data_IF_374291801154
#
_entry.id   IF_374291801154
#
_cell.length_a   1.000
_cell.length_b   1.000
_cell.length_c   1.000
_cell.angle_alpha   90.00
_cell.angle_beta   90.00
_cell.angle_gamma   90.00
#
_symmetry.space_group_name_H-M   'P 1'
#
loop_
_entity.id
_entity.type
_entity.pdbx_description
1 polymer ?
#
# COMPACT_ATOMS: atom_id res chain seq x y z
N UNK A 1 11.88 11.83 18.35
CA UNK A 1 11.81 11.02 17.25
C UNK A 1 10.99 10.90 16.19
N UNK A 2 10.31 11.92 16.28
CA UNK A 2 9.56 12.83 15.08
C UNK A 2 10.62 13.36 14.13
N UNK A 3 11.79 13.71 14.82
CA UNK A 3 12.83 14.59 14.37
C UNK A 3 13.83 13.72 13.45
N UNK A 4 13.79 12.42 13.76
CA UNK A 4 14.54 11.20 13.52
C UNK A 4 14.57 10.81 11.97
N UNK A 5 13.04 10.85 11.88
CA UNK A 5 12.74 10.21 10.51
C UNK A 5 12.43 10.78 9.67
N UNK A 6 13.03 11.01 8.28
CA UNK A 6 12.70 11.43 7.14
C UNK A 6 12.61 10.99 5.66
N UNK A 7 12.26 11.25 5.02
CA UNK A 7 12.75 11.06 3.53
C UNK A 7 14.06 11.58 3.14
N UNK A 8 14.88 11.11 2.40
CA UNK A 8 16.35 11.56 2.00
C UNK A 8 16.31 12.50 0.99
N UNK A 9 16.85 13.91 1.17
CA UNK A 9 16.63 15.06 0.29
C UNK A 9 17.05 14.36 -1.25
N UNK A 10 17.89 13.61 -1.58
CA UNK A 10 18.36 13.32 -2.84
C UNK A 10 18.22 11.32 -2.31
N UNK A 11 17.03 10.48 -3.13
CA UNK A 11 17.23 9.14 -3.76
C UNK A 11 18.74 8.59 -3.87
N UNK A 12 18.87 7.45 -3.23
CA UNK A 12 20.65 6.83 -3.80
C UNK A 12 20.00 6.04 -4.71
N UNK A 13 20.79 5.39 -5.36
CA UNK A 13 20.77 4.52 -6.82
C UNK A 13 20.21 3.13 -6.28
N UNK A 14 19.12 2.44 -6.77
CA UNK A 14 18.77 1.02 -6.49
C UNK A 14 19.80 0.12 -7.16
N UNK A 15 20.25 0.17 -7.86
CA UNK A 15 21.71 -0.72 -8.97
C UNK A 15 22.81 -1.23 -7.78
N UNK A 16 22.49 -0.47 -6.30
CA UNK A 16 23.67 -0.82 -5.59
C UNK A 16 22.56 -1.42 -4.44
N UNK A 17 23.89 -3.04 -3.72
CA UNK A 17 22.94 -3.44 -2.84
C UNK A 17 22.29 -3.23 -1.50
N UNK A 18 22.04 -1.84 -1.48
CA UNK A 18 21.96 -0.76 -0.39
C UNK A 18 20.70 -1.12 -0.07
N UNK A 19 19.41 -1.07 -0.21
CA UNK A 19 17.97 -1.11 0.40
C UNK A 19 17.47 0.26 0.25
N UNK A 20 16.71 0.43 0.95
CA UNK A 20 15.65 1.37 1.15
C UNK A 20 16.24 2.77 2.02
N UNK A 21 16.58 1.95 3.02
CA UNK A 21 16.87 2.79 4.48
C UNK A 21 18.48 2.78 4.92
N UNK A 22 18.33 3.88 5.21
CA UNK A 22 19.58 3.81 6.14
C UNK A 22 19.92 5.13 7.38
N UNK A 23 20.69 4.51 7.68
CA UNK A 23 20.99 5.69 9.36
C UNK A 23 21.90 6.93 9.20
N UNK A 24 21.95 7.76 9.48
CA UNK A 24 23.07 8.44 8.80
C UNK A 24 23.43 8.84 10.34
N UNK A 25 25.44 9.24 10.65
CA UNK A 25 25.97 9.12 11.79
C UNK A 25 26.88 10.34 11.23
N UNK A 26 26.84 11.09 12.06
CA UNK A 26 28.30 12.09 12.64
C UNK A 26 29.16 11.16 13.10
N UNK A 27 30.71 11.72 12.75
CA UNK A 27 32.01 11.18 13.31
C UNK A 27 32.82 12.62 13.49
N UNK A 28 33.01 13.21 15.00
CA UNK A 28 33.67 14.04 15.11
C UNK A 28 34.84 14.28 16.02
N UNK A 29 35.59 13.08 15.66
CA UNK A 29 36.44 12.43 16.22
C UNK A 29 37.13 11.20 14.88
N UNK A 30 38.84 11.72 14.51
CA UNK A 30 38.86 10.30 14.01
C UNK A 30 38.89 8.90 14.57
N UNK A 31 38.70 8.35 14.21
CA UNK A 31 39.06 7.10 15.11
C UNK A 31 39.04 5.50 13.86
N UNK A 32 39.75 4.75 14.12
CA UNK A 32 39.57 3.63 13.40
C UNK A 32 38.00 2.90 13.56
N UNK A 33 37.70 2.65 15.04
CA UNK A 33 36.68 2.49 14.99
C UNK A 33 35.62 3.66 16.10
N UNK A 34 34.69 3.37 15.67
CA UNK A 34 33.39 4.25 16.20
C UNK A 34 32.60 3.71 16.97
N UNK A 35 31.62 3.69 18.20
CA UNK A 35 30.67 2.72 18.15
C UNK A 35 29.57 3.77 18.20
N UNK A 36 28.10 3.30 17.64
CA UNK A 36 27.16 4.11 17.88
C UNK A 36 26.20 3.21 18.05
N UNK A 37 25.07 3.94 18.40
CA UNK A 37 23.87 3.57 19.41
C UNK A 37 22.44 4.09 18.31
N UNK A 38 21.92 3.49 17.88
CA UNK A 38 20.77 3.97 17.23
C UNK A 38 19.48 3.37 17.76
N UNK A 39 18.58 4.35 18.37
CA UNK A 39 17.02 4.35 18.88
C UNK A 39 15.89 4.39 17.54
N UNK A 40 15.36 3.13 17.28
CA UNK A 40 14.99 2.99 15.78
C UNK A 40 13.55 1.62 15.94
N UNK A 41 13.11 1.82 15.04
CA UNK A 41 11.83 0.66 14.99
C UNK A 41 11.56 0.14 14.16
N UNK A 42 11.85 -0.84 14.47
CA UNK A 42 11.94 -2.32 13.22
C UNK A 42 11.17 -3.01 12.93
N UNK A 43 10.24 -3.35 11.63
CA UNK A 43 9.09 -4.31 11.72
C UNK A 43 9.39 -5.34 11.67
N UNK A 44 10.76 -5.77 10.72
CA UNK A 44 11.16 -7.54 10.89
C UNK A 44 10.93 -7.50 11.61
N UNK A 45 10.69 -9.36 12.37
CA UNK A 45 10.77 -9.57 13.68
C UNK A 45 12.32 -10.50 13.35
N UNK A 46 12.96 -10.27 13.40
CA UNK A 46 14.26 -10.97 13.13
C UNK A 46 15.37 -10.00 12.29
N UNK A 47 15.81 -8.71 13.02
CA UNK A 47 16.69 -7.88 12.00
C UNK A 47 17.61 -8.13 12.46
N UNK A 48 18.29 -8.68 13.74
CA UNK A 48 19.70 -9.34 14.07
C UNK A 48 20.23 -10.60 12.36
N UNK A 49 18.60 -10.87 12.06
CA UNK A 49 19.16 -11.90 10.78
C UNK A 49 19.36 -11.07 9.60
N UNK A 50 19.06 -9.62 9.60
CA UNK A 50 19.08 -8.96 8.40
C UNK A 50 21.20 -8.24 8.26
N UNK A 51 21.16 -8.40 7.22
CA UNK A 51 22.52 -7.80 6.53
C UNK A 51 22.61 -5.72 7.27
N UNK A 52 23.46 -5.61 6.99
CA UNK A 52 23.85 -3.97 7.06
C UNK A 52 25.09 -3.66 5.98
N UNK A 53 25.27 -2.80 5.73
CA UNK A 53 26.19 -2.10 4.92
C UNK A 53 26.61 -0.72 5.38
N UNK A 54 27.92 -0.29 5.30
CA UNK A 54 28.22 1.24 5.89
C UNK A 54 28.94 1.80 4.52
N UNK A 55 28.71 3.15 4.54
CA UNK A 55 29.78 4.13 3.40
C UNK A 55 29.78 5.26 4.07
N UNK A 56 30.93 5.69 3.69
CA UNK A 56 31.25 7.13 4.15
C UNK A 56 30.57 8.16 2.73
N UNK A 57 30.10 8.64 3.22
CA UNK A 57 29.30 9.41 2.42
C UNK A 57 29.92 10.79 1.40
N UNK A 58 31.01 11.23 1.81
CA UNK A 58 32.24 12.50 1.23
C UNK A 58 32.37 11.61 -0.37
N UNK A 59 32.83 10.32 -0.54
CA UNK A 59 33.52 9.15 -1.36
C UNK A 59 32.68 7.89 -1.77
N UNK A 60 31.89 7.72 -0.79
CA UNK A 60 30.94 6.52 -1.14
C UNK A 60 31.79 5.15 -0.57
N UNK A 61 33.01 5.07 -0.27
CA UNK A 61 33.75 4.13 0.32
C UNK A 61 32.70 3.23 1.11
N UNK A 62 32.91 1.90 0.80
CA UNK A 62 32.28 1.23 1.42
C UNK A 62 33.28 0.57 2.68
N UNK A 63 32.57 0.93 4.34
CA UNK A 63 33.69 0.65 5.24
C UNK A 63 33.36 -0.62 5.91
N UNK A 64 33.97 -0.66 7.01
CA UNK A 64 33.18 -2.28 7.54
C UNK A 64 32.53 -2.03 8.70
N UNK A 65 31.79 -2.53 9.67
CA UNK A 65 30.76 -2.35 10.33
C UNK A 65 30.67 -3.45 10.78
N UNK A 66 30.58 -3.88 12.19
CA UNK A 66 29.99 -4.86 13.17
C UNK A 66 28.67 -4.71 13.86
N UNK A 67 27.76 -5.27 13.78
CA UNK A 67 26.60 -5.10 14.25
C UNK A 67 26.94 -6.38 15.51
N UNK A 68 26.69 -5.36 17.21
CA UNK A 68 27.14 -5.36 18.28
C UNK A 68 25.71 -6.63 18.94
N UNK A 69 24.56 -5.28 18.79
CA UNK A 69 23.15 -5.84 19.08
C UNK A 69 22.77 -5.12 17.92
N UNK A 70 21.68 -6.58 17.78
CA UNK A 70 20.63 -5.77 17.04
C UNK A 70 18.80 -6.18 17.46
N UNK A 71 18.46 -5.37 17.57
CA UNK A 71 16.65 -5.47 17.95
C UNK A 71 15.60 -4.61 17.89
N UNK A 72 14.67 -4.74 17.84
CA UNK A 72 13.43 -4.25 16.75
C UNK A 72 13.50 -2.60 17.63
N UNK A 73 13.94 -2.39 19.02
CA UNK A 73 13.81 -1.41 19.40
C UNK A 73 15.39 -0.02 19.36
N UNK A 74 16.04 -1.05 19.48
CA UNK A 74 17.42 -0.47 18.91
C UNK A 74 18.93 -1.56 18.51
N UNK A 75 19.77 -0.64 18.04
CA UNK A 75 20.73 -1.19 17.61
C UNK A 75 22.11 -0.56 17.70
N UNK A 76 23.14 -1.57 18.17
CA UNK A 76 24.74 -1.02 18.77
C UNK A 76 25.29 -1.65 17.46
N UNK A 77 26.13 -0.76 16.93
CA UNK A 77 27.47 -0.92 15.76
C UNK A 77 28.23 -0.60 16.11
N UNK A 78 29.37 -1.34 15.33
CA UNK A 78 30.99 -0.20 15.86
C UNK A 78 31.23 -0.36 14.06
N UNK A 79 31.71 1.05 14.00
CA UNK A 79 31.79 1.28 12.29
C UNK A 79 33.33 2.17 12.44
N UNK A 80 33.92 1.73 11.01
CA UNK A 80 35.07 2.00 10.76
C UNK A 80 35.13 3.14 10.33
N UNK A 81 35.89 4.46 10.91
CA UNK A 81 35.72 5.92 10.41
C UNK A 81 37.04 6.51 10.67
N UNK A 82 37.71 5.93 10.29
CA UNK A 82 39.33 6.40 9.69
C UNK A 82 39.62 8.23 9.83
N UNK A 83 38.54 9.03 8.81
CA UNK A 83 37.83 10.27 8.79
C UNK A 83 37.16 10.55 9.98
N UNK A 84 37.06 12.13 9.73
CA UNK A 84 35.99 13.37 10.49
C UNK A 84 34.87 13.25 9.25
N UNK A 85 33.51 13.07 9.75
CA UNK A 85 32.94 13.24 8.44
C UNK A 85 30.92 12.47 8.90
N UNK A 86 30.41 12.17 7.61
CA UNK A 86 28.78 11.70 7.29
C UNK A 86 29.19 9.94 6.83
N UNK A 87 28.49 9.60 7.83
CA UNK A 87 28.70 8.02 7.40
C UNK A 87 27.25 7.82 7.16
N UNK A 88 26.96 6.33 6.43
CA UNK A 88 25.86 6.31 6.73
C UNK A 88 25.68 4.43 6.75
N UNK A 89 24.94 3.96 7.25
CA UNK A 89 24.60 2.38 7.77
C UNK A 89 23.42 2.18 7.45
N UNK A 90 23.32 1.16 6.17
CA UNK A 90 22.28 1.06 5.51
C UNK A 90 21.59 -0.14 6.05
N UNK A 91 20.21 -0.34 6.21
CA UNK A 91 19.76 -1.10 6.59
C UNK A 91 18.59 -1.92 6.02
N UNK A 92 18.34 -3.25 6.45
CA UNK A 92 18.12 -4.07 4.96
C UNK A 92 18.23 -3.72 3.75
N UNK A 93 19.70 -4.26 3.81
CA UNK A 93 20.15 -4.20 2.37
C UNK A 93 19.79 -5.26 1.49
N UNK A 94 19.26 -5.34 0.20
CA UNK A 94 18.76 -6.24 -0.69
C UNK A 94 19.78 -6.54 -2.00
N UNK A 95 19.99 -7.93 -2.20
CA UNK A 95 20.42 -8.27 -3.77
C UNK A 95 19.36 -8.55 -4.14
N UNK A 96 18.95 -8.35 -5.60
CA UNK A 96 18.39 -9.07 -6.30
C UNK A 96 19.01 -10.34 -7.13
N UNK A 97 18.28 -11.68 -6.92
CA UNK A 97 18.44 -13.32 -6.97
C UNK A 97 17.71 -13.04 -8.73
N UNK A 98 18.70 -13.00 -9.50
CA UNK A 98 18.31 -12.85 -11.10
C UNK A 98 17.75 -12.14 -11.67
N UNK A 99 17.37 -12.34 -13.03
CA UNK A 99 17.41 -11.07 -14.08
C UNK A 99 16.24 -10.69 -14.33
N UNK A 100 15.11 -11.57 -13.67
CA UNK A 100 13.40 -11.57 -13.93
C UNK A 100 13.04 -10.32 -13.61
N UNK A 101 12.92 -8.98 -14.07
CA UNK A 101 12.41 -7.44 -13.87
C UNK A 101 10.51 -7.97 -13.31
N UNK A 102 10.02 -8.64 -13.88
CA UNK A 102 8.45 -8.62 -13.63
C UNK A 102 8.16 -9.66 -12.43
N UNK A 103 9.06 -9.99 -11.75
CA UNK A 103 9.20 -11.03 -10.64
C UNK A 103 10.43 -11.08 -9.96
N UNK A 104 10.97 -9.87 -9.05
CA UNK A 104 12.00 -9.70 -8.65
C UNK A 104 12.13 -10.45 -7.13
N UNK A 105 13.05 -11.65 -7.25
CA UNK A 105 13.20 -11.74 -5.84
C UNK A 105 14.38 -11.51 -5.26
N UNK A 106 14.15 -11.17 -3.63
CA UNK A 106 15.11 -10.16 -2.86
C UNK A 106 15.44 -10.75 -2.17
N UNK A 107 16.96 -11.22 -1.79
CA UNK A 107 17.53 -11.53 -0.79
C UNK A 107 18.27 -10.17 0.55
N UNK A 108 18.09 -10.82 1.43
CA UNK A 108 18.20 -9.73 2.61
C UNK A 108 18.72 -10.33 3.98
N UNK A 109 19.41 -11.66 3.79
CA UNK A 109 20.21 -12.39 4.63
C UNK A 109 21.83 -12.10 5.16
N UNK A 110 21.74 -12.09 6.62
CA UNK A 110 22.91 -11.18 6.90
C UNK A 110 24.03 -11.58 6.58
N UNK A 111 24.28 -13.10 5.82
CA UNK A 111 25.32 -13.65 5.59
C UNK A 111 25.84 -13.48 3.57
N UNK A 112 24.33 -13.12 3.29
CA UNK A 112 24.40 -12.26 1.39
C UNK A 112 25.47 -11.30 1.25
N UNK A 113 25.77 -10.29 2.92
CA UNK A 113 26.27 -9.25 3.16
C UNK A 113 27.33 -9.27 4.08
N UNK A 114 28.21 -9.83 4.08
CA UNK A 114 29.41 -9.63 5.18
C UNK A 114 30.03 -8.59 5.18
N UNK A 115 29.42 -7.66 6.34
CA UNK A 115 29.80 -6.49 6.65
C UNK A 115 31.08 -5.81 6.93
N UNK A 116 31.87 -6.98 8.01
CA UNK A 116 32.92 -6.71 8.50
C UNK A 116 34.35 -7.72 8.08
N UNK A 117 35.47 -7.49 7.75
CA UNK A 117 36.65 -8.12 7.78
C UNK A 117 37.25 -8.64 8.89
N UNK A 118 37.33 -9.86 8.65
CA UNK A 118 37.37 -10.96 10.05
C UNK A 118 38.52 -10.38 10.33
N UNK A 119 40.03 -9.54 9.76
CA UNK A 119 41.06 -9.32 10.69
C UNK A 119 40.84 -7.89 10.92
N UNK A 120 40.25 -7.06 10.60
CA UNK A 120 39.69 -5.83 11.47
C UNK A 120 38.86 -5.86 12.30
N UNK A 121 37.94 -7.05 12.12
CA UNK A 121 36.67 -7.01 13.58
C UNK A 121 38.17 -7.77 15.00
N UNK A 122 39.23 -8.51 14.87
CA UNK A 122 40.37 -8.69 16.21
C UNK A 122 40.82 -7.80 16.52
N UNK A 123 40.69 -6.64 15.63
CA UNK A 123 41.37 -4.93 16.13
C UNK A 123 40.82 -4.43 17.19
N UNK A 124 38.96 -4.70 17.15
CA UNK A 124 38.41 -3.74 17.45
C UNK A 124 38.77 -3.45 19.39
N UNK A 125 38.78 -2.56 19.44
CA UNK A 125 39.47 -1.64 20.95
C UNK A 125 38.64 -1.97 22.43
N UNK A 126 38.79 -2.13 23.38
CA UNK A 126 37.57 -2.52 24.36
C UNK A 126 36.84 -0.40 24.45
N UNK A 127 37.68 0.41 24.48
CA UNK A 127 37.05 1.98 24.05
C UNK A 127 37.58 2.30 23.15
N UNK A 128 36.26 3.16 22.62
CA UNK A 128 36.12 3.60 21.20
C UNK A 128 35.35 5.12 21.03
N UNK A 129 35.46 5.77 20.61
CA UNK A 129 34.78 7.19 20.77
C UNK A 129 33.35 6.79 19.97
N UNK A 130 32.33 7.53 19.87
CA UNK A 130 30.90 7.45 19.55
C UNK A 130 30.60 8.57 18.67
N UNK A 131 30.15 7.67 17.89
CA UNK A 131 29.28 8.48 16.70
C UNK A 131 27.86 8.93 16.81
N UNK A 132 27.21 10.22 16.77
CA UNK A 132 26.40 10.83 16.70
C UNK A 132 25.45 10.33 15.58
N UNK A 133 24.42 9.64 16.25
CA UNK A 133 23.13 9.56 14.99
C UNK A 133 22.17 10.51 14.49
N UNK A 134 22.30 11.26 13.43
CA UNK A 134 21.75 12.52 13.11
C UNK A 134 20.51 12.24 12.00
N UNK A 135 20.06 11.28 11.49
CA UNK A 135 18.55 11.07 10.74
C UNK A 135 18.44 9.84 10.39
N UNK A 136 16.98 8.92 10.61
CA UNK A 136 17.07 7.54 9.72
C UNK A 136 16.31 7.87 8.68
N UNK A 137 16.81 7.54 7.78
CA UNK A 137 16.33 7.90 5.95
C UNK A 137 15.58 7.13 5.43
N UNK A 138 14.51 7.06 5.05
CA UNK A 138 13.75 6.40 3.56
C UNK A 138 14.82 6.71 2.34
N UNK A 139 14.78 6.48 1.40
CA UNK A 139 15.05 6.65 0.17
C UNK A 139 14.13 7.36 -0.85
N UNK A 140 12.96 6.92 -0.71
CA UNK A 140 11.39 8.10 -0.68
C UNK A 140 10.34 8.03 -0.02
N UNK A 141 9.57 8.66 -0.24
CA UNK A 141 8.19 8.47 0.15
C UNK A 141 7.97 7.80 0.23
N UNK A 142 7.56 6.91 -0.58
CA UNK A 142 6.89 5.65 -1.20
C UNK A 142 7.45 3.90 -0.06
N UNK A 143 9.03 4.45 -0.41
CA UNK A 143 9.51 3.77 0.49
C UNK A 143 9.64 3.78 2.35
N UNK A 144 8.56 4.91 2.61
CA UNK A 144 8.82 5.53 4.13
C UNK A 144 8.35 4.61 4.78
N UNK A 145 8.51 3.94 6.05
CA UNK A 145 7.90 3.07 6.88
C UNK A 145 6.98 4.35 7.78
N UNK A 146 8.07 5.87 8.11
CA UNK A 146 7.42 6.21 8.90
C UNK A 146 5.90 7.32 8.27
N UNK A 147 4.89 7.39 9.29
CA UNK A 147 4.60 6.98 10.85
C UNK A 147 4.21 5.73 11.08
N UNK A 148 3.23 4.95 9.89
CA UNK A 148 2.57 4.03 10.37
C UNK A 148 2.55 2.62 10.33
N UNK A 149 4.21 2.60 9.90
CA UNK A 149 5.00 0.95 9.68
C UNK A 149 6.16 0.72 10.93
N UNK A 150 6.22 1.85 12.15
CA UNK A 150 7.10 1.59 13.18
C UNK A 150 6.14 1.34 14.08
N UNK A 151 6.77 0.34 14.69
CA UNK A 151 6.08 -0.75 15.84
C UNK A 151 6.14 0.28 17.36
N UNK A 152 5.10 0.80 17.78
CA UNK A 152 5.26 0.96 19.44
C UNK A 152 6.18 0.22 20.57
N UNK A 153 6.41 0.33 20.85
CA UNK A 153 7.46 -0.21 21.83
C UNK A 153 6.45 -0.90 22.60
N UNK A 154 7.15 -1.56 23.59
CA UNK A 154 6.58 -2.70 24.38
C UNK A 154 5.69 -1.83 25.94
N UNK A 155 6.65 -0.61 26.22
CA UNK A 155 6.63 -0.43 26.83
C UNK A 155 5.05 1.03 26.53
N UNK A 156 5.23 1.58 25.31
CA UNK A 156 4.60 2.48 25.14
C UNK A 156 3.32 1.70 24.54
N UNK A 157 3.10 1.08 24.21
CA UNK A 157 2.06 -0.12 23.60
C UNK A 157 1.35 -0.72 25.15
N UNK A 158 1.86 -1.20 26.71
CA UNK A 158 1.24 -1.16 27.81
C UNK A 158 0.89 -0.06 28.28
N UNK A 159 1.58 1.45 28.14
CA UNK A 159 0.92 2.72 28.71
C UNK A 159 -0.56 2.72 28.02
N UNK A 160 0.16 3.05 26.95
CA UNK A 160 -1.72 2.83 25.88
C UNK A 160 -2.80 2.33 26.20
N UNK A 161 -2.29 0.88 26.68
CA UNK A 161 -3.02 -0.48 27.08
C UNK A 161 -3.75 0.05 28.18
N UNK A 162 -3.24 0.40 29.23
CA UNK A 162 -3.60 0.87 30.50
C UNK A 162 -4.38 1.75 30.57
N UNK A 163 -4.46 2.83 30.18
CA UNK A 163 -5.32 3.62 29.25
C UNK A 163 -6.93 3.37 29.20
N UNK A 164 -7.03 2.55 28.69
CA UNK A 164 -7.99 1.56 27.82
C UNK A 164 -8.90 1.21 28.95
N UNK A 165 -8.42 0.90 29.93
CA UNK A 165 -8.86 0.03 31.11
C UNK A 165 -9.62 -1.41 30.68
N UNK A 166 -10.45 -1.78 30.89
CA UNK A 166 -10.69 -3.14 30.77
C UNK A 166 -11.52 -3.45 29.12
N UNK A 167 -11.42 -2.50 28.22
CA UNK A 167 -12.54 -2.53 27.13
C UNK A 167 -12.08 -3.86 26.49
N UNK A 168 -12.79 -4.46 25.77
CA UNK A 168 -12.41 -5.52 25.33
C UNK A 168 -12.02 -5.44 23.69
N UNK A 169 -11.72 -3.86 23.55
CA UNK A 169 -11.12 -3.46 21.97
C UNK A 169 -11.10 -1.89 21.99
N UNK A 170 -10.49 -1.37 21.29
CA UNK A 170 -10.15 0.14 21.50
C UNK A 170 -10.23 0.60 19.74
N UNK A 171 -10.35 1.67 19.41
CA UNK A 171 -10.91 2.32 18.19
C UNK A 171 -9.16 3.22 18.09
N UNK A 172 -9.35 3.11 16.92
CA UNK A 172 -8.14 4.31 15.89
C UNK A 172 -8.43 5.34 14.56
N UNK A 173 -9.24 6.09 15.02
CA UNK A 173 -9.50 6.76 13.97
C UNK A 173 -8.31 7.44 12.83
N UNK A 174 -8.08 7.26 11.62
CA UNK A 174 -6.99 7.72 10.68
C UNK A 174 -7.66 8.21 9.60
N UNK A 175 -6.95 9.18 9.22
CA UNK A 175 -6.95 10.07 7.51
C UNK A 175 -6.15 8.54 6.55
N UNK A 176 -6.40 8.84 5.33
CA UNK A 176 -6.53 8.51 4.21
C UNK A 176 -4.63 8.38 3.65
N UNK A 177 -4.10 9.38 4.16
CA UNK A 177 -2.75 9.81 4.65
C UNK A 177 -1.92 8.86 5.12
N UNK A 178 -2.42 8.49 6.46
CA UNK A 178 -1.88 7.61 7.58
C UNK A 178 -2.52 6.20 7.59
N UNK A 179 -2.81 5.23 6.31
CA UNK A 179 -3.65 4.15 6.45
C UNK A 179 -2.77 3.12 7.43
N UNK A 180 -3.82 2.70 8.16
CA UNK A 180 -3.54 1.65 8.85
C UNK A 180 -2.24 0.18 8.30
N UNK A 181 -1.35 -0.05 8.82
CA UNK A 181 -0.58 -0.99 7.84
C UNK A 181 0.27 -2.04 8.03
N UNK A 182 0.12 -2.20 10.00
CA UNK A 182 0.04 -2.99 10.34
C UNK A 182 -0.94 -3.60 11.50
N UNK A 183 -1.31 -5.14 11.45
CA UNK A 183 -2.36 -5.53 11.49
C UNK A 183 -2.19 -6.88 12.70
N UNK A 184 -0.48 -6.73 13.88
CA UNK A 184 -0.51 -7.50 14.24
C UNK A 184 0.34 -6.61 15.74
N UNK A 185 0.52 -5.38 15.50
CA UNK A 185 0.81 -4.50 16.39
C UNK A 185 0.51 -3.00 16.38
N UNK A 186 0.81 -2.18 17.15
CA UNK A 186 0.37 -0.93 17.50
C UNK A 186 1.23 -0.19 17.07
N UNK A 187 1.14 0.68 15.85
CA UNK A 187 2.18 1.54 15.04
C UNK A 187 2.77 2.67 16.10
N UNK A 188 3.54 3.13 16.52
CA UNK A 188 3.93 4.15 17.03
C UNK A 188 3.18 5.97 17.25
N UNK A 189 2.71 6.06 15.94
CA UNK A 189 1.49 7.45 15.64
C UNK A 189 0.50 7.49 16.79
N UNK A 190 -0.19 6.29 17.11
CA UNK A 190 -1.00 5.47 17.90
C UNK A 190 -1.18 5.79 19.32
N UNK A 191 0.27 5.36 19.91
CA UNK A 191 0.84 5.40 21.00
C UNK A 191 1.22 7.09 21.38
N UNK A 192 1.82 7.77 20.54
CA UNK A 192 1.98 9.22 20.78
C UNK A 192 0.87 9.87 20.54
N UNK A 193 -0.29 9.61 19.62
CA UNK A 193 -1.16 10.50 19.75
C UNK A 193 -2.07 10.34 21.08
N UNK A 194 -1.92 8.93 21.32
CA UNK A 194 -2.74 8.40 22.36
C UNK A 194 -4.53 8.13 21.79
N UNK A 195 -5.05 7.27 22.88
CA UNK A 195 -6.69 7.04 22.65
C UNK A 195 -7.19 8.39 22.38
N UNK A 196 -8.26 8.27 21.41
CA UNK A 196 -9.15 9.28 20.77
C UNK A 196 -10.25 8.53 19.45
N UNK A 197 -11.65 8.83 20.34
CA UNK A 197 -12.32 8.87 19.41
C UNK A 197 -13.31 9.88 18.69
N UNK A 198 -12.06 10.67 17.81
CA UNK A 198 -12.76 11.64 17.33
C UNK A 198 -11.60 11.88 16.20
N UNK A 199 -12.45 12.07 14.91
CA UNK A 199 -12.06 12.08 13.78
C UNK A 199 -12.01 13.69 12.98
N UNK A 200 -11.19 14.18 12.63
CA UNK A 200 -11.24 15.75 11.77
C UNK A 200 -10.76 15.53 10.50
N UNK A 201 -11.21 16.34 9.16
CA UNK A 201 -11.40 15.56 8.03
C UNK A 201 -11.17 17.00 6.86
N UNK A 202 -10.50 17.24 6.12
CA UNK A 202 -11.09 18.18 5.19
C UNK A 202 -10.76 17.84 3.43
N UNK A 203 -12.00 18.17 2.75
CA UNK A 203 -12.51 17.20 1.66
C UNK A 203 -13.12 18.73 0.65
N UNK A 204 -13.04 18.22 -0.19
CA UNK A 204 -13.94 19.16 -1.55
C UNK A 204 -15.67 18.81 -1.82
N UNK A 205 -16.02 19.82 -2.22
CA UNK A 205 -17.52 19.57 -2.71
C UNK A 205 -17.43 18.26 -4.19
N UNK A 206 -17.93 17.13 -4.02
CA UNK A 206 -18.32 16.49 -4.91
C UNK A 206 -17.41 15.07 -4.46
N UNK A 207 -16.46 15.33 -3.80
CA UNK A 207 -15.33 14.13 -3.28
C UNK A 207 -15.78 12.90 -2.71
N UNK A 208 -15.24 11.72 -3.54
CA UNK A 208 -15.03 10.72 -2.52
C UNK A 208 -14.29 10.16 -1.82
N UNK A 209 -14.67 10.90 -0.01
CA UNK A 209 -13.94 10.97 1.02
C UNK A 209 -13.57 9.56 1.48
N UNK A 210 -12.20 9.29 1.86
CA UNK A 210 -11.97 7.97 2.58
C UNK A 210 -10.81 8.16 3.78
N UNK A 211 -11.88 7.44 5.02
CA UNK A 211 -10.95 7.54 6.04
C UNK A 211 -11.12 5.81 6.68
N UNK A 212 -10.44 5.57 7.88
CA UNK A 212 -10.47 4.02 8.00
C UNK A 212 -10.86 4.37 10.07
N UNK A 213 -11.29 3.58 10.35
CA UNK A 213 -11.57 3.34 12.18
C UNK A 213 -10.66 2.01 11.98
N UNK A 214 -9.92 1.75 12.77
CA UNK A 214 -9.01 0.61 13.05
C UNK A 214 -9.17 -0.01 14.42
N UNK A 215 -9.68 -1.49 14.66
CA UNK A 215 -10.01 -1.38 15.51
C UNK A 215 -8.95 -2.53 16.51
N UNK A 216 -8.26 -2.54 17.65
CA UNK A 216 -7.28 -3.09 18.00
C UNK A 216 -8.21 -3.83 19.15
N UNK A 217 -8.18 -4.97 19.02
CA UNK A 217 -8.91 -6.29 19.56
C UNK A 217 -7.92 -6.81 20.71
N UNK A 218 -8.47 -6.70 21.92
CA UNK A 218 -8.14 -6.74 23.37
C UNK A 218 -8.70 -8.29 23.86
N UNK A 219 -9.58 -8.89 23.50
CA UNK A 219 -10.50 -10.02 23.37
C UNK A 219 -10.44 -10.60 21.90
N UNK A 220 -11.17 -11.89 21.71
CA UNK A 220 -11.55 -12.49 20.35
C UNK A 220 -12.61 -11.63 20.13
N UNK A 221 -12.98 -10.88 18.98
CA UNK A 221 -14.62 -10.43 18.55
C UNK A 221 -14.67 -11.34 17.35
N UNK A 222 -15.93 -11.91 17.16
CA UNK A 222 -16.33 -12.63 16.58
C UNK A 222 -17.17 -12.26 15.18
N UNK A 223 -17.83 -10.85 15.57
CA UNK A 223 -18.35 -10.11 15.16
C UNK A 223 -18.64 -8.41 15.56
N UNK A 224 -18.09 -7.63 14.81
CA UNK A 224 -18.02 -6.68 15.00
C UNK A 224 -19.22 -5.25 14.12
N UNK A 225 -20.21 -5.42 15.15
CA UNK A 225 -21.26 -4.43 14.43
C UNK A 225 -21.28 -3.01 14.17
N UNK A 226 -21.74 -2.12 13.15
CA UNK A 226 -21.80 -0.91 12.71
C UNK A 226 -22.72 -0.09 13.34
N UNK A 227 -23.29 0.83 13.02
CA UNK A 227 -24.47 1.68 13.37
C UNK A 227 -23.56 3.05 13.59
N UNK A 228 -24.76 4.09 12.64
CA UNK A 228 -24.41 5.62 12.20
C UNK A 228 -25.88 6.18 12.67
N UNK A 229 -25.49 7.33 13.63
CA UNK A 229 -26.16 8.06 14.27
C UNK A 229 -25.58 9.47 14.07
N UNK A 230 -26.36 10.39 15.08
CA UNK A 230 -26.22 11.63 15.02
C UNK A 230 -25.81 12.87 13.50
N UNK A 231 -26.57 12.55 12.83
CA UNK A 231 -26.22 12.96 11.64
C UNK A 231 -26.27 14.33 11.79
N UNK A 232 -25.82 15.48 11.21
CA UNK A 232 -25.54 17.14 11.57
C UNK A 232 -25.01 17.27 10.67
N UNK A 233 -25.08 18.85 11.11
CA UNK A 233 -24.34 20.38 9.84
C UNK A 233 -25.01 20.53 8.67
N UNK A 234 -23.79 21.04 7.74
CA UNK A 234 -24.34 21.75 6.59
C UNK A 234 -24.69 21.35 5.49
N UNK A 235 -24.51 19.91 5.57
CA UNK A 235 -24.35 19.08 4.52
C UNK A 235 -25.22 17.86 4.72
N UNK A 236 -26.20 17.62 3.98
CA UNK A 236 -27.21 16.59 4.45
C UNK A 236 -27.03 15.00 3.75
N UNK A 237 -27.21 14.14 5.25
CA UNK A 237 -26.00 12.91 4.94
C UNK A 237 -26.80 12.30 6.15
N UNK A 238 -27.01 10.69 4.88
CA UNK A 238 -27.72 9.80 5.78
C UNK A 238 -26.76 8.17 5.96
N UNK A 239 -27.61 7.18 6.85
CA UNK A 239 -26.13 5.92 6.66
C UNK A 239 -26.01 5.31 5.13
N UNK A 240 -27.05 5.44 4.23
CA UNK A 240 -26.70 4.99 2.82
C UNK A 240 -25.59 5.53 2.13
N UNK A 241 -25.23 7.14 2.58
CA UNK A 241 -24.33 7.53 1.80
C UNK A 241 -23.12 6.89 2.42
N UNK A 242 -22.64 6.04 3.43
CA UNK A 242 -21.26 6.07 3.88
C UNK A 242 -21.59 4.05 3.29
N UNK A 243 -20.14 3.73 2.51
CA UNK A 243 -19.84 2.93 2.18
C UNK A 243 -18.90 2.42 3.31
N UNK A 244 -19.01 0.72 4.00
CA UNK A 244 -17.97 0.37 4.78
C UNK A 244 -17.48 -1.34 4.14
N UNK A 245 -16.39 -1.12 3.70
CA UNK A 245 -16.17 -2.12 2.62
C UNK A 245 -16.07 -3.12 2.84
N UNK A 246 -15.46 -3.33 4.38
CA UNK A 246 -15.23 -4.48 5.79
C UNK A 246 -16.39 -5.32 5.69
N UNK A 247 -17.57 -4.57 5.74
CA UNK A 247 -18.95 -5.10 6.35
C UNK A 247 -19.51 -5.49 5.23
N UNK A 248 -19.75 -5.18 3.76
CA UNK A 248 -20.29 -5.26 2.54
C UNK A 248 -19.85 -4.75 1.18
N UNK A 249 -20.73 -5.40 0.15
CA UNK A 249 -20.43 -4.76 -0.89
C UNK A 249 -21.01 -4.99 -2.39
N UNK A 250 -20.50 -4.85 -3.42
CA UNK A 250 -20.98 -5.46 -4.39
C UNK A 250 -19.97 -6.48 -5.08
N UNK A 251 -20.31 -7.69 -5.74
CA UNK A 251 -19.43 -8.45 -6.25
C UNK A 251 -19.34 -8.27 -8.05
N UNK A 252 -18.12 -8.81 -8.57
CA UNK A 252 -18.10 -8.72 -10.06
C UNK A 252 -19.49 -8.97 -10.73
N UNK A 253 -20.42 -9.63 -10.42
CA UNK A 253 -21.78 -9.81 -10.78
C UNK A 253 -22.83 -8.67 -10.73
N UNK A 254 -22.25 -7.92 -10.01
CA UNK A 254 -23.35 -6.74 -9.34
C UNK A 254 -24.47 -7.40 -7.91
N UNK A 255 -24.15 -8.41 -7.69
CA UNK A 255 -25.19 -9.15 -6.39
C UNK A 255 -24.25 -8.33 -4.99
N UNK A 256 -25.13 -7.71 -4.20
CA UNK A 256 -24.55 -7.51 -3.35
C UNK A 256 -24.36 -8.71 -2.28
N UNK A 257 -23.20 -8.88 -1.29
CA UNK A 257 -23.43 -9.40 -0.15
C UNK A 257 -22.90 -8.64 0.77
N UNK A 258 -23.01 -9.27 2.16
CA UNK A 258 -22.28 -9.08 3.74
C UNK A 258 -21.43 -9.88 4.12
N UNK A 259 -20.31 -8.82 5.07
CA UNK A 259 -19.40 -10.05 5.86
C UNK A 259 -19.59 -9.91 7.04
N UNK A 260 -19.19 -10.96 7.60
CA UNK A 260 -18.89 -10.95 9.51
C UNK A 260 -17.50 -10.32 9.42
N UNK A 261 -17.09 -8.96 10.40
CA UNK A 261 -15.88 -8.48 11.10
C UNK A 261 -15.69 -8.94 11.86
N UNK A 262 -14.65 -9.51 11.79
CA UNK A 262 -14.16 -10.51 13.05
C UNK A 262 -12.53 -9.94 13.37
N UNK A 263 -12.16 -9.98 14.59
CA UNK A 263 -10.63 -9.50 14.86
C UNK A 263 -10.36 -10.53 16.01
N UNK A 264 -8.79 -11.37 15.94
CA UNK A 264 -8.01 -12.16 16.84
C UNK A 264 -7.96 -10.93 18.10
N UNK A 265 -8.10 -11.45 19.23
CA UNK A 265 -6.93 -11.08 20.38
C UNK A 265 -5.65 -10.60 19.84
N UNK A 266 -5.16 -9.59 19.98
CA UNK A 266 -4.16 -8.84 19.82
C UNK A 266 -3.55 -8.56 18.12
N UNK A 267 -5.05 -8.70 17.35
CA UNK A 267 -4.62 -7.99 15.83
C UNK A 267 -5.30 -6.78 15.87
N UNK A 268 -5.09 -6.11 14.85
CA UNK A 268 -5.73 -4.58 14.35
C UNK A 268 -6.24 -4.71 13.13
N UNK A 269 -7.56 -4.16 13.25
CA UNK A 269 -8.61 -5.04 11.85
C UNK A 269 -9.09 -3.12 10.96
N UNK A 270 -8.33 -2.49 10.21
CA UNK A 270 -9.12 -1.77 9.59
C UNK A 270 -10.13 -1.40 8.89
N UNK A 271 -11.21 -0.87 9.33
CA UNK A 271 -12.28 -0.40 8.92
C UNK A 271 -12.16 0.53 8.20
N UNK A 272 -12.36 0.58 6.38
CA UNK A 272 -12.48 1.28 5.13
C UNK A 272 -13.51 1.63 5.20
N UNK A 273 -14.09 3.41 5.70
CA UNK A 273 -14.74 4.07 5.53
C UNK A 273 -14.80 4.96 3.89
N UNK A 274 -16.17 5.16 3.25
CA UNK A 274 -16.26 6.10 2.03
C UNK A 274 -17.48 6.46 2.13
N UNK A 275 -17.08 7.93 1.64
CA UNK A 275 -18.59 8.86 1.76
C UNK A 275 -18.39 9.73 0.32
N UNK A 276 -19.24 9.74 -0.04
CA UNK A 276 -20.12 10.15 -1.45
C UNK A 276 -20.44 11.50 -0.78
N UNK A 277 -19.66 12.83 -1.17
CA UNK A 277 -19.65 14.54 -0.68
C UNK A 277 -20.78 14.81 -1.85
N UNK A 278 -22.31 15.62 -1.84
CA UNK A 278 -23.06 16.36 -2.75
C UNK A 278 -22.13 17.57 -3.35
N UNK A 279 -22.35 17.66 -4.84
CA UNK A 279 -21.47 17.88 -5.66
C UNK A 279 -21.77 19.90 -4.67
N UNK A 280 -22.86 20.32 -4.77
CA UNK A 280 -22.82 21.87 -4.61
C UNK A 280 -23.05 22.38 -3.09
N UNK A 281 -22.58 21.73 -2.35
CA UNK A 281 -22.38 21.85 -1.06
C UNK A 281 -20.85 21.93 -0.25
N UNK A 282 -21.06 23.29 0.45
CA UNK A 282 -19.60 23.40 1.07
C UNK A 282 -20.00 23.58 3.18
N UNK A 283 -19.58 23.25 3.67
CA UNK A 283 -19.71 23.51 5.27
C UNK A 283 -19.74 21.99 5.70
N UNK A 284 -19.83 22.28 6.81
CA UNK A 284 -19.14 20.90 7.97
C UNK A 284 -20.57 19.70 7.87
N UNK A 285 -19.64 18.64 7.79
CA UNK A 285 -20.86 17.57 7.94
C UNK A 285 -20.27 16.53 9.50
N UNK A 286 -21.14 15.99 10.07
CA UNK A 286 -20.66 15.44 11.34
C UNK A 286 -21.78 14.35 11.04
N UNK A 287 -21.27 12.99 12.10
CA UNK A 287 -21.78 11.74 12.47
C UNK A 287 -21.54 11.26 13.11
N UNK A 288 -22.06 10.22 14.27
CA UNK A 288 -21.07 9.21 14.70
C UNK A 288 -21.16 7.80 14.26
N UNK A 289 -20.35 7.00 14.25
CA UNK A 289 -20.05 5.52 13.73
C UNK A 289 -19.69 4.61 15.09
N UNK A 290 -20.42 4.10 15.80
CA UNK A 290 -20.96 3.06 16.67
C UNK A 290 -19.97 1.44 16.38
N UNK A 291 -18.90 1.25 17.23
CA UNK A 291 -18.71 -0.21 16.70
C UNK A 291 -19.19 -0.78 18.27
N UNK A 292 -19.67 -2.03 18.24
CA UNK A 292 -20.27 -2.79 18.61
C UNK A 292 -19.81 -4.09 19.12
N UNK A 293 -19.14 -4.71 19.99
CA UNK A 293 -18.53 -5.91 20.21
C UNK A 293 -18.50 -6.77 21.37
N UNK A 294 -18.58 -7.95 21.39
CA UNK A 294 -18.16 -8.49 22.87
C UNK A 294 -19.24 -7.62 24.39
N UNK A 295 -20.06 -7.54 23.80
CA UNK A 295 -21.03 -6.79 24.89
C UNK A 295 -20.79 -5.22 25.03
N UNK A 296 -19.80 -4.30 24.30
CA UNK A 296 -18.75 -3.40 24.45
C UNK A 296 -19.33 -2.53 23.04
N UNK A 297 -19.27 -0.95 23.26
CA UNK A 297 -19.71 -0.07 22.39
C UNK A 297 -18.33 0.69 22.22
N UNK A 298 -17.64 1.22 21.36
CA UNK A 298 -17.07 2.36 21.05
C UNK A 298 -17.81 3.21 20.01
N UNK A 299 -17.99 4.71 20.42
CA UNK A 299 -18.61 5.77 19.59
C UNK A 299 -17.50 6.69 19.17
N UNK A 300 -17.37 6.68 17.76
CA UNK A 300 -16.01 7.76 17.31
C UNK A 300 -16.90 8.55 16.76
N UNK A 301 -16.47 10.31 16.65
CA UNK A 301 -17.43 11.35 15.99
C UNK A 301 -16.60 11.16 14.79
N UNK A 302 -17.04 11.77 13.94
CA UNK A 302 -16.68 11.98 12.72
C UNK A 302 -17.32 13.43 11.97
N UNK A 303 -16.08 14.40 12.06
CA UNK A 303 -16.25 15.53 11.29
C UNK A 303 -15.26 15.75 10.06
N UNK A 304 -16.22 16.17 9.08
CA UNK A 304 -15.33 16.65 7.93
C UNK A 304 -15.97 17.93 7.14
N UNK A 305 -15.01 18.65 7.22
CA UNK A 305 -15.06 20.46 6.54
C UNK A 305 -15.12 20.24 4.95
N UNK A 306 -15.97 20.45 4.40
CA UNK A 306 -16.21 20.52 2.81
C UNK A 306 -15.89 22.14 2.35
N UNK A 307 -15.04 22.46 1.40
CA UNK A 307 -14.95 23.86 0.97
C UNK A 307 -14.22 23.85 -0.04
N UNK A 308 -14.11 24.77 -0.73
CA UNK A 308 -13.21 25.42 -2.21
C UNK A 308 -14.07 24.87 -3.46
N UNK A 309 -13.57 24.06 -4.43
CA UNK A 309 -14.57 24.27 -5.37
C UNK A 309 -14.67 22.78 -5.65
N UNK A 310 -15.58 22.34 -6.36
CA UNK A 310 -16.18 20.87 -7.01
C UNK A 310 -14.88 20.31 -7.20
N UNK A 311 -14.74 18.82 -6.94
CA UNK A 311 -13.65 18.28 -7.56
C UNK A 311 -13.80 17.76 -8.88
N UNK A 312 -13.07 17.32 -9.78
CA UNK A 312 -13.13 16.75 -10.90
C UNK A 312 -13.24 14.86 -10.63
N UNK A 313 -13.93 14.39 -11.32
CA UNK A 313 -13.94 12.63 -11.38
C UNK A 313 -13.74 12.11 -9.95
N UNK A 314 -14.48 12.99 -8.97
CA UNK A 314 -14.62 12.90 -7.47
C UNK A 314 -13.08 12.44 -6.91
N UNK A 315 -11.96 13.39 -7.29
CA UNK A 315 -11.12 12.96 -7.08
C UNK A 315 -10.14 11.65 -7.75
N UNK A 316 -10.38 11.15 -8.25
CA UNK A 316 -10.06 9.91 -9.27
C UNK A 316 -8.60 10.34 -10.05
N UNK A 317 -8.62 11.52 -10.22
CA UNK A 317 -6.98 11.85 -10.64
C UNK A 317 -5.81 12.00 -9.66
N UNK A 318 -6.25 12.20 -8.29
CA UNK A 318 -5.13 12.22 -7.01
C UNK A 318 -5.36 11.08 -6.31
N UNK A 319 -4.01 10.36 -6.82
CA UNK A 319 -4.19 8.89 -6.30
C UNK A 319 -4.01 8.74 -4.31
N UNK A 320 -3.47 10.00 -3.76
CA UNK A 320 -3.99 9.91 -2.19
C UNK A 320 -4.78 10.01 -1.68
N UNK A 321 -6.31 10.65 -2.46
CA UNK A 321 -7.08 10.84 -2.42
C UNK A 321 -7.60 9.00 -1.73
N UNK A 322 -7.80 8.14 -2.41
CA UNK A 322 -7.87 6.88 -2.57
C UNK A 322 -9.42 6.95 -2.73
N UNK A 323 -9.96 8.39 -3.54
CA UNK A 323 -11.32 7.74 -4.25
C UNK A 323 -11.46 6.51 -5.43
N UNK A 324 -11.03 6.06 -5.60
CA UNK A 324 -10.82 5.13 -6.63
C UNK A 324 -11.74 3.80 -5.79
N UNK A 325 -11.94 3.57 -4.77
CA UNK A 325 -12.35 2.63 -3.72
C UNK A 325 -13.35 2.39 -4.01
N UNK A 326 -14.22 3.53 -4.15
CA UNK A 326 -15.49 3.36 -4.98
C UNK A 326 -16.08 2.52 -5.89
N UNK A 327 -14.96 2.34 -6.62
CA UNK A 327 -15.07 1.21 -7.99
C UNK A 327 -15.71 -0.45 -7.12
N UNK A 328 -14.90 -0.37 -6.27
CA UNK A 328 -15.07 -1.81 -5.25
C UNK A 328 -16.38 -1.91 -5.94
N UNK A 329 -17.35 -1.36 -4.98
CA UNK A 329 -19.21 -1.36 -5.05
C UNK A 329 -19.64 -1.00 -6.25
N UNK A 330 -18.68 -0.81 -7.88
CA UNK A 330 -19.49 -0.02 -8.70
C UNK A 330 -20.06 -0.95 -9.89
N UNK A 331 -21.37 -0.83 -9.88
CA UNK A 331 -21.55 -1.54 -11.32
C UNK A 331 -21.62 -0.96 -12.55
N UNK A 332 -20.94 0.22 -12.87
CA UNK A 332 -20.56 0.48 -13.98
C UNK A 332 -20.38 -0.12 -15.36
N UNK A 333 -19.38 -1.30 -14.89
CA UNK A 333 -18.56 -1.87 -16.08
C UNK A 333 -19.73 -2.86 -15.72
N UNK A 334 -20.82 -3.58 -15.54
CA UNK A 334 -21.61 -4.60 -15.93
C UNK A 334 -22.87 -4.41 -16.85
N UNK A 335 -22.56 -4.14 -17.65
CA UNK A 335 -23.62 -3.83 -19.10
C UNK A 335 -22.88 -4.75 -20.28
N UNK A 336 -24.14 -5.04 -20.79
CA UNK A 336 -24.24 -5.70 -21.99
C UNK A 336 -24.11 -4.97 -23.56
N UNK A 337 -24.19 -3.84 -23.13
CA UNK A 337 -23.99 -3.12 -24.57
C UNK A 337 -22.68 -2.85 -24.63
N UNK A 338 -22.40 -2.95 -25.76
CA UNK A 338 -21.06 -1.96 -26.82
C UNK A 338 -20.43 -0.87 -25.99
N UNK A 339 -19.66 -0.80 -25.83
CA UNK A 339 -19.16 0.62 -25.50
C UNK A 339 -19.14 1.28 -27.05
N UNK A 340 -19.07 2.99 -26.73
CA UNK A 340 -19.33 3.38 -27.63
C UNK A 340 -18.25 3.70 -27.93
N UNK A 341 -17.33 4.02 -29.26
CA UNK A 341 -17.85 4.44 -31.01
C UNK A 341 -18.37 2.65 -31.38
N UNK A 342 -18.40 2.17 -30.50
CA UNK A 342 -18.11 -0.06 -31.11
C UNK A 342 -19.26 -0.36 -31.23
N UNK A 343 -19.71 -1.03 -32.33
CA UNK A 343 -21.33 -1.44 -32.62
C UNK A 343 -20.44 -3.08 -31.90
N UNK A 344 -22.05 -3.67 -31.34
CA UNK A 344 -22.17 -5.05 -31.42
C UNK A 344 -21.94 -6.06 -32.22
N UNK A 345 -21.52 -6.83 -31.97
CA UNK A 345 -21.14 -8.16 -33.00
C UNK A 345 -22.94 -8.82 -33.09
N UNK A 346 -22.80 -8.64 -34.65
CA UNK A 346 -23.91 -9.12 -35.15
C UNK A 346 -23.59 -10.73 -35.32
N UNK A 347 -25.15 -11.31 -35.54
CA UNK A 347 -24.94 -12.91 -36.41
C UNK A 347 -26.03 -12.92 -37.02
N UNK A 348 -25.55 -13.53 -37.91
CA UNK A 348 -26.52 -13.94 -39.39
C UNK A 348 -26.10 -15.55 -39.56
N UNK A 349 -26.66 -16.12 -39.14
CA UNK A 349 -26.91 -17.75 -39.06
C UNK A 349 -25.06 -18.08 -38.46
N UNK A 350 -24.98 -18.68 -39.63
CA UNK A 350 -23.32 -19.23 -39.09
C UNK A 350 -22.07 -18.07 -39.03
N UNK A 351 -22.41 -17.06 -39.12
CA UNK A 351 -21.67 -15.89 -39.36
C UNK A 351 -21.73 -14.71 -37.94
N UNK A 352 -20.52 -14.87 -37.61
CA UNK A 352 -20.36 -13.60 -36.41
C UNK A 352 -19.38 -12.69 -37.52
N UNK A 353 -20.50 -11.17 -36.73
CA UNK A 353 -19.67 -10.11 -37.45
C UNK A 353 -19.13 -8.76 -36.31
N UNK A 354 -17.96 -8.19 -36.57
CA UNK A 354 -17.40 -7.60 -35.18
C UNK A 354 -16.60 -6.66 -36.48
N UNK A 355 -17.10 -5.51 -35.97
CA UNK A 355 -16.17 -4.50 -36.38
C UNK A 355 -15.31 -4.32 -37.76
N UNK A 356 -15.82 -4.72 -38.77
CA UNK A 356 -15.27 -4.93 -40.33
C UNK A 356 -14.45 -6.09 -40.39
N UNK A 357 -14.85 -6.98 -39.60
CA UNK A 357 -14.53 -8.81 -39.53
C UNK A 357 -15.57 -9.34 -39.91
N UNK A 358 -14.90 -10.48 -40.19
CA UNK A 358 -16.76 -11.64 -39.98
C UNK A 358 -16.00 -13.13 -40.22
N UNK A 359 -16.70 -13.74 -39.02
CA UNK A 359 -15.99 -15.23 -38.29
C UNK A 359 -17.20 -16.25 -38.70
N UNK A 360 -16.93 -17.06 -40.26
CA UNK A 360 -18.13 -18.38 -40.44
C UNK A 360 -17.39 -19.00 -39.31
N UNK A 361 -18.68 -19.84 -38.84
CA UNK A 361 -18.38 -21.13 -37.77
C UNK A 361 -18.71 -22.09 -38.82
N UNK A 362 -18.07 -23.41 -38.46
CA UNK A 362 -18.81 -24.96 -38.94
C UNK A 362 -19.16 -25.25 -38.60
N UNK A 363 -20.46 -26.63 -38.99
CA UNK A 363 -21.47 -27.41 -38.07
C UNK A 363 -20.73 -27.90 -36.57
N UNK A 364 -19.65 -28.15 -36.08
CA UNK A 364 -19.08 -27.48 -34.72
C UNK A 364 -19.09 -26.62 -34.02
N UNK A 365 -19.93 -25.58 -34.30
CA UNK A 365 -19.53 -24.27 -33.85
C UNK A 365 -18.12 -23.43 -33.74
N UNK A 366 -16.55 -24.31 -34.31
CA UNK A 366 -15.75 -23.62 -34.39
C UNK A 366 -15.53 -22.35 -35.71
N UNK A 367 -15.01 -21.77 -35.53
CA UNK A 367 -14.43 -21.06 -36.56
C UNK A 367 -14.03 -21.99 -37.69
N UNK A 368 -15.03 -21.69 -38.97
CA UNK A 368 -14.28 -22.59 -40.26
C UNK A 368 -13.42 -21.03 -40.85
N UNK A 369 -13.89 -20.10 -41.04
CA UNK A 369 -13.10 -19.37 -41.37
C UNK A 369 -13.00 -17.81 -40.70
N UNK A 370 -12.43 -16.89 -41.09
CA UNK A 370 -11.91 -15.36 -40.65
C UNK A 370 -12.06 -14.33 -41.61
N UNK A 371 -12.66 -13.41 -42.27
CA UNK A 371 -12.63 -12.46 -43.19
C UNK A 371 -12.24 -10.65 -42.48
N UNK A 372 -11.16 -10.26 -43.02
CA UNK A 372 -11.03 -8.59 -42.66
C UNK A 372 -11.31 -7.54 -43.37
N UNK A 373 -12.01 -6.88 -43.59
CA UNK A 373 -11.55 -5.19 -43.89
C UNK A 373 -10.33 -4.55 -43.73
N UNK A 374 -9.96 -4.97 -42.91
CA UNK A 374 -8.79 -3.56 -42.17
C UNK A 374 -8.11 -3.85 -43.21
N UNK A 375 -7.55 -2.30 -43.61
CA UNK A 375 -6.08 -1.95 -44.34
C UNK A 375 -4.92 -2.18 -43.14
N UNK A 376 -3.46 -2.09 -43.80
CA UNK A 376 -2.58 -2.28 -42.80
C UNK A 376 -2.65 -1.32 -41.62
N UNK A 377 -3.11 0.05 -42.04
CA UNK A 377 -3.45 1.12 -41.29
C UNK A 377 -5.12 1.10 -39.94
N UNK A 378 -5.71 0.09 -40.11
CA UNK A 378 -6.59 -0.36 -39.28
C UNK A 378 -7.67 0.55 -39.81
N UNK A 379 -7.80 0.91 -40.89
CA UNK A 379 -8.88 1.12 -41.29
C UNK A 379 -9.89 0.67 -41.84
N UNK A 380 -11.23 0.52 -41.63
CA UNK A 380 -12.59 -0.45 -42.78
C UNK A 380 -12.60 0.07 -43.84
N UNK A 381 -12.18 -0.92 -44.92
CA UNK A 381 -12.11 -0.57 -46.67
C UNK A 381 -13.31 -1.18 -46.89
N UNK A 382 -14.15 -0.67 -48.12
CA UNK A 382 -15.00 -1.13 -48.66
C UNK A 382 -15.33 -2.86 -49.57
N UNK A 383 -13.66 -3.67 -48.92
CA UNK A 383 -13.51 -4.40 -50.10
C UNK A 383 -12.65 -5.36 -49.54
N UNK A 384 -12.77 -6.50 -49.40
CA UNK A 384 -12.32 -8.29 -48.31
C UNK A 384 -10.72 -8.05 -48.56
N UNK A 385 -10.26 -7.74 -47.62
CA UNK A 385 -8.37 -7.56 -47.73
C UNK A 385 -7.71 -9.13 -47.46
N UNK A 386 -8.76 -9.32 -46.30
CA UNK A 386 -8.04 -10.85 -45.93
C UNK A 386 -8.97 -11.91 -45.68
N UNK A 387 -8.81 -13.18 -46.29
CA UNK A 387 -9.50 -14.47 -45.44
C UNK A 387 -8.76 -15.94 -44.98
N UNK A 388 -8.94 -15.87 -43.89
CA UNK A 388 -8.34 -17.55 -43.54
C UNK A 388 -9.07 -18.03 -43.49
N UNK A 389 -8.86 -19.19 -44.27
CA UNK A 389 -9.58 -20.80 -43.71
C UNK A 389 -9.20 -21.42 -42.91
N UNK A 390 -9.82 -22.01 -41.78
CA UNK A 390 -9.60 -23.28 -40.89
C UNK A 390 -9.66 -24.47 -41.09
N UNK A 391 -10.13 -24.90 -42.41
CA UNK A 391 -10.38 -26.13 -42.98
C UNK A 391 -8.60 -26.53 -43.79
N UNK A 392 -8.04 -26.96 -43.01
CA UNK A 392 -7.62 -27.89 -43.71
C UNK A 392 -6.22 -27.69 -44.94
N UNK A 393 -5.98 -26.77 -45.03
CA UNK A 393 -5.02 -26.14 -46.01
C UNK A 393 -4.10 -24.72 -45.59
N UNK A 394 -3.21 -24.97 -46.36
CA UNK A 394 -1.85 -23.79 -45.51
C UNK A 394 -2.61 -22.69 -45.99
N UNK A 395 -2.99 -21.40 -44.76
CA UNK A 395 -3.53 -20.05 -44.82
C UNK A 395 -2.45 -19.74 -43.76
N UNK A 396 -1.26 -18.98 -44.37
CA UNK A 396 -0.37 -18.44 -43.81
C UNK A 396 -0.72 -16.97 -43.33
N UNK A 397 -0.81 -17.01 -41.99
CA UNK A 397 -1.34 -15.60 -41.26
C UNK A 397 -0.05 -14.37 -40.64
N UNK A 398 0.12 -13.52 -41.67
CA UNK A 398 1.03 -12.84 -41.08
C UNK A 398 1.88 -12.24 -39.89
N UNK A 399 0.56 -12.13 -39.04
CA UNK A 399 0.55 -12.03 -37.36
C UNK A 399 -0.56 -12.50 -36.99
N UNK A 400 -0.04 -13.20 -35.66
CA UNK A 400 -1.04 -13.49 -34.76
C UNK A 400 -2.57 -12.89 -34.49
N UNK A 401 -3.36 -13.59 -34.99
CA UNK A 401 -4.91 -12.96 -34.48
C UNK A 401 -5.31 -13.82 -32.78
N UNK A 402 -5.19 -13.29 -31.96
CA UNK A 402 -5.74 -14.13 -30.76
C UNK A 402 -7.34 -13.77 -30.74
N UNK A 403 -8.14 -14.71 -30.50
CA UNK A 403 -9.23 -15.12 -29.86
C UNK A 403 -9.52 -15.72 -28.88
N UNK A 404 -9.48 -15.07 -27.56
CA UNK A 404 -9.82 -15.13 -26.56
C UNK A 404 -11.58 -15.64 -26.12
N UNK A 405 -11.54 -17.02 -26.31
CA UNK A 405 -13.05 -17.28 -26.00
C UNK A 405 -12.84 -18.02 -24.92
N UNK A 406 -14.04 -17.65 -23.92
CA UNK A 406 -13.59 -17.43 -22.66
C UNK A 406 -15.01 -17.94 -22.33
N UNK A 407 -14.88 -19.72 -22.69
CA UNK A 407 -15.97 -20.41 -22.56
C UNK A 407 -16.87 -20.56 -20.88
N UNK A 408 -18.06 -20.11 -20.75
CA UNK A 408 -18.55 -21.47 -20.56
C UNK A 408 -20.12 -21.77 -21.09
N UNK A 409 -19.96 -22.84 -21.27
CA UNK A 409 -21.04 -23.81 -22.20
C UNK A 409 -22.33 -23.58 -21.64
#
# INVERSE_FOLDING_TARGET
METLYRTAAQPWGLAGRLGNHRVLVHVSEPGEYVKIHVSWRRRDLHPERCGVLARRLSDNLEVNVKPVLVTRESGEFILEATEIGEYALYYMPCKRLGDNWWNPVMEYAREAFPSCDPDWERGIPAQMPEGEVTAIESRTEFDSFYPMELPATKEETETLLKQAGDKPFVVFPEDREHPARMLWELPYRWAEKGLSNEFSGSARPDEYYVFQIAVYARADLEEISLEYRNFSGDIPLSAEDIDCYNREGVDWLGNAFAKKISCPKGRVQPLWFGLMLPENRTGRLSFEVVLTAAGHSETVKISIQSEGKPIENHGDGDLWRLSRLRWLNSTIGLDEEAPKPYTPVRREQDTLFCLGRSVSLGENGLPAGISSWFDQSIHVCGQELQTATFCGQQGRISRPVRAILSGRL
#
